data_IF_984971304735
#
_entry.id   IF_984971304735
#
_cell.length_a   1.000
_cell.length_b   1.000
_cell.length_c   1.000
_cell.angle_alpha   90.00
_cell.angle_beta   90.00
_cell.angle_gamma   90.00
#
_symmetry.space_group_name_H-M   'P 1'
#
loop_
_entity.id
_entity.type
_entity.pdbx_description
1 polymer ?
#
# COMPACT_ATOMS: atom_id res chain seq x y z
N UNK A 1 1.74 -11.52 -15.39
CA UNK A 1 1.69 -11.41 -14.89
C UNK A 1 0.25 -10.86 -14.27
N UNK A 2 -0.60 -11.77 -13.36
CA UNK A 2 -1.98 -10.91 -12.74
C UNK A 2 -1.75 -10.00 -11.69
N UNK A 3 -2.75 -9.08 -11.71
CA UNK A 3 -2.58 -7.76 -10.97
C UNK A 3 -2.44 -7.91 -9.38
N UNK A 4 -2.84 -9.43 -9.06
CA UNK A 4 -2.73 -9.41 -7.75
C UNK A 4 -1.43 -10.27 -7.24
N UNK A 5 -0.67 -10.85 -8.44
CA UNK A 5 0.56 -11.57 -8.62
C UNK A 5 1.81 -10.54 -8.92
N UNK A 6 1.40 -9.14 -9.30
CA UNK A 6 2.13 -7.91 -9.29
C UNK A 6 2.54 -7.24 -7.60
N UNK A 7 1.27 -7.18 -7.43
CA UNK A 7 1.17 -6.58 -5.55
C UNK A 7 2.16 -7.80 -4.70
N UNK A 8 1.96 -9.07 -4.79
CA UNK A 8 2.25 -9.64 -3.78
C UNK A 8 3.24 -9.85 -4.28
N UNK A 9 4.04 -9.98 -5.07
CA UNK A 9 5.50 -9.71 -5.34
C UNK A 9 5.94 -8.41 -4.64
N UNK A 10 5.71 -7.03 -5.11
CA UNK A 10 6.10 -6.03 -4.63
C UNK A 10 5.97 -5.85 -3.25
N UNK A 11 4.79 -6.74 -2.61
CA UNK A 11 4.96 -6.78 -0.93
C UNK A 11 6.09 -7.50 -0.25
N UNK A 12 5.91 -8.74 -1.35
CA UNK A 12 7.00 -9.89 -0.27
C UNK A 12 8.47 -8.52 -0.52
N UNK A 13 8.80 -7.91 -1.76
CA UNK A 13 9.70 -7.54 -2.04
C UNK A 13 10.16 -6.39 -0.87
N UNK A 14 9.40 -5.74 -0.65
CA UNK A 14 9.49 -4.27 0.54
C UNK A 14 9.64 -5.00 1.92
N UNK A 15 9.27 -6.28 2.10
CA UNK A 15 9.43 -6.85 3.56
C UNK A 15 11.07 -7.24 3.89
N UNK A 16 11.75 -7.27 2.74
CA UNK A 16 13.10 -7.52 2.50
C UNK A 16 13.96 -6.09 2.33
N UNK A 17 13.33 -5.21 2.48
CA UNK A 17 13.78 -3.74 2.73
C UNK A 17 13.70 -3.44 3.60
N UNK A 18 15.02 -2.59 4.47
CA UNK A 18 14.34 -1.55 5.26
C UNK A 18 13.74 -0.43 4.57
N UNK A 19 14.26 0.23 3.56
CA UNK A 19 13.75 1.60 2.83
C UNK A 19 12.94 1.34 1.64
N UNK A 20 11.73 1.77 1.46
CA UNK A 20 11.36 2.21 -0.08
C UNK A 20 12.55 2.68 -0.79
N UNK A 21 12.41 1.85 -2.18
CA UNK A 21 13.28 2.35 -3.28
C UNK A 21 12.89 4.03 -3.93
N UNK A 22 14.29 4.73 -4.54
CA UNK A 22 13.61 5.63 -4.58
C UNK A 22 12.71 6.35 -5.57
N UNK A 23 12.81 5.22 -6.83
CA UNK A 23 12.32 4.91 -7.91
C UNK A 23 10.24 4.67 -7.63
N UNK A 24 10.42 4.17 -6.54
CA UNK A 24 8.81 3.82 -6.14
C UNK A 24 8.20 4.87 -5.20
N UNK A 25 9.09 6.08 -4.41
CA UNK A 25 8.47 7.21 -3.81
C UNK A 25 7.70 7.99 -3.98
N UNK A 26 7.11 8.29 -5.62
CA UNK A 26 6.44 8.84 -6.07
C UNK A 26 4.98 8.31 -5.74
N UNK A 27 5.12 6.98 -6.11
CA UNK A 27 4.07 5.62 -6.24
C UNK A 27 3.79 5.37 -4.32
N UNK A 28 4.53 5.58 -3.97
CA UNK A 28 3.84 5.74 -2.05
C UNK A 28 3.67 6.87 -1.74
N UNK A 29 3.76 7.92 -2.04
CA UNK A 29 3.31 9.19 -1.96
C UNK A 29 1.61 9.15 -2.42
N UNK A 30 1.79 8.84 -3.35
CA UNK A 30 0.37 8.67 -3.92
C UNK A 30 -0.86 7.61 -3.50
N UNK A 31 -0.15 6.16 -3.04
CA UNK A 31 -0.99 5.20 -2.47
C UNK A 31 -1.46 6.38 -0.93
N UNK A 32 -0.31 6.39 -0.08
CA UNK A 32 -1.10 7.08 0.91
C UNK A 32 -2.07 8.15 0.45
N UNK A 33 -1.63 9.52 -0.21
CA UNK A 33 -2.81 10.26 -0.51
C UNK A 33 -4.00 10.01 -0.96
N UNK A 34 -4.13 8.50 -1.41
CA UNK A 34 -5.24 7.97 -1.80
C UNK A 34 -6.02 7.53 -0.69
N UNK A 35 -5.58 6.67 0.42
CA UNK A 35 -5.88 6.10 1.34
C UNK A 35 -6.51 7.09 2.38
N UNK A 36 -5.44 8.15 2.78
CA UNK A 36 -6.09 9.34 3.37
C UNK A 36 -7.35 10.19 2.85
N UNK A 37 -7.29 9.67 1.26
CA UNK A 37 -8.82 10.22 0.87
C UNK A 37 -9.92 9.33 0.80
N UNK A 38 -10.01 8.71 1.43
CA UNK A 38 -11.09 7.31 1.62
C UNK A 38 -12.06 7.97 2.41
N UNK A 39 -13.42 8.52 1.96
CA UNK A 39 -14.03 8.62 2.42
C UNK A 39 -14.89 7.64 3.78
N UNK A 40 -14.54 8.21 4.97
CA UNK A 40 -15.07 7.29 6.19
C UNK A 40 -15.98 8.02 6.68
N UNK A 41 -17.54 7.16 6.85
CA UNK A 41 -19.02 7.60 6.96
C UNK A 41 -19.46 6.58 8.18
N UNK A 42 -20.41 6.87 9.02
CA UNK A 42 -20.81 6.18 9.77
C UNK A 42 -21.51 4.67 9.21
N UNK A 43 -21.38 4.17 9.98
CA UNK A 43 -21.07 2.41 9.55
C UNK A 43 -20.42 2.30 8.66
N UNK A 44 -19.16 2.70 7.93
CA UNK A 44 -17.95 1.90 7.01
C UNK A 44 -17.39 1.12 8.44
N UNK A 45 -16.99 -0.02 7.59
CA UNK A 45 -15.87 -0.76 8.93
C UNK A 45 -15.20 -0.77 9.64
N UNK A 46 -14.24 -1.09 10.50
CA UNK A 46 -13.55 -0.97 11.00
C UNK A 46 -12.15 -0.56 10.41
N UNK A 47 -12.21 -1.54 9.73
CA UNK A 47 -11.01 -2.31 8.83
C UNK A 47 -10.21 -1.36 7.90
N UNK A 48 -11.17 0.10 7.46
CA UNK A 48 -11.47 0.70 6.62
C UNK A 48 -10.68 1.75 7.38
N UNK A 49 -11.61 2.18 8.67
CA UNK A 49 -11.00 3.33 9.63
C UNK A 49 -9.72 3.11 9.86
N UNK A 50 -9.21 1.58 10.34
CA UNK A 50 -7.74 1.36 10.62
C UNK A 50 -6.78 1.91 9.52
N UNK A 51 -6.98 1.24 8.82
CA UNK A 51 -6.48 1.66 7.65
C UNK A 51 -6.00 2.88 7.29
N UNK A 52 -6.86 3.59 7.19
CA UNK A 52 -6.67 5.20 7.17
C UNK A 52 -5.93 5.37 8.12
N UNK A 53 -6.03 5.08 9.08
CA UNK A 53 -5.24 5.73 10.93
C UNK A 53 -3.65 5.29 10.11
N UNK A 54 -3.22 3.82 10.27
CA UNK A 54 -2.34 3.61 9.80
C UNK A 54 -1.95 4.41 8.72
N UNK A 55 -2.69 5.00 7.56
CA UNK A 55 -1.85 5.17 6.48
C UNK A 55 -1.76 7.24 7.34
N UNK A 56 -1.92 7.68 7.99
CA UNK A 56 -2.03 8.80 8.89
C UNK A 56 -0.52 8.89 9.22
N UNK A 57 -0.06 8.05 10.35
CA UNK A 57 0.88 7.79 11.11
C UNK A 57 2.24 6.80 10.05
N UNK A 58 2.22 6.32 8.91
CA UNK A 58 2.87 6.19 8.50
C UNK A 58 4.15 6.43 7.94
N UNK A 59 5.38 5.88 8.27
CA UNK A 59 6.50 6.77 7.87
C UNK A 59 6.23 6.82 5.94
N UNK A 60 6.72 7.04 4.83
CA UNK A 60 6.81 6.88 3.77
C UNK A 60 8.46 6.17 3.06
N UNK A 61 9.23 6.50 3.74
CA UNK A 61 10.73 5.80 3.61
C UNK A 61 10.49 4.37 4.24
N UNK A 62 9.90 3.95 5.30
CA UNK A 62 9.77 2.83 6.00
C UNK A 62 8.98 1.41 4.65
N UNK A 63 9.40 0.90 4.77
CA UNK A 63 9.11 -0.38 3.82
C UNK A 63 8.24 -0.96 4.28
N UNK A 64 8.66 -1.67 5.73
CA UNK A 64 7.57 -2.40 5.93
C UNK A 64 6.44 -2.09 6.35
N UNK A 65 6.36 -0.89 6.60
CA UNK A 65 5.10 -0.16 7.14
C UNK A 65 4.16 0.44 5.96
N UNK A 66 4.57 0.24 4.82
CA UNK A 66 3.98 0.77 3.39
C UNK A 66 4.04 -0.42 3.08
N UNK A 67 4.67 -1.85 3.28
CA UNK A 67 4.32 -3.33 2.97
C UNK A 67 2.79 -3.78 3.71
N UNK A 68 2.76 -2.95 5.13
CA UNK A 68 1.77 -3.33 6.15
C UNK A 68 0.21 -2.71 5.66
N UNK A 69 0.44 -1.40 5.19
CA UNK A 69 -0.64 -0.62 4.41
C UNK A 69 -1.08 -1.24 2.97
N UNK A 70 -0.18 -2.19 2.35
CA UNK A 70 -1.14 -2.71 1.02
C UNK A 70 -1.65 -3.90 1.37
N UNK A 71 -1.11 -4.64 2.56
CA UNK A 71 -1.90 -5.52 2.82
C UNK A 71 -3.34 -5.76 3.37
N UNK A 72 -2.98 -4.26 4.33
CA UNK A 72 -4.73 -4.06 5.02
C UNK A 72 -5.68 -3.15 3.98
N UNK A 73 -5.00 -2.59 2.81
CA UNK A 73 -6.06 -2.17 2.07
C UNK A 73 -6.50 -3.57 1.20
N UNK A 74 -6.19 -4.43 1.05
CA UNK A 74 -6.46 -6.11 0.52
C UNK A 74 -7.06 -6.79 1.14
N UNK A 75 -7.00 -6.96 2.55
CA UNK A 75 -7.79 -7.32 3.86
C UNK A 75 -8.89 -6.48 4.15
N UNK A 76 -9.21 -5.43 3.52
CA UNK A 76 -10.26 -4.75 3.79
C UNK A 76 -11.76 -5.65 3.12
N UNK A 77 -12.78 -5.13 3.74
CA UNK A 77 -14.14 -5.78 3.45
C UNK A 77 -14.31 -5.28 2.43
N UNK A 78 -14.99 -5.89 1.13
CA UNK A 78 -15.78 -5.87 -0.09
C UNK A 78 -17.05 -5.82 -0.02
N UNK A 79 -17.38 -6.21 1.19
CA UNK A 79 -18.93 -6.40 1.28
C UNK A 79 -18.98 -6.17 2.99
N UNK A 80 -20.15 -5.03 3.74
CA UNK A 80 -21.30 -4.43 2.09
C UNK A 80 -20.15 -3.54 1.41
N UNK A 81 -20.65 -2.96 0.12
CA UNK A 81 -20.02 -2.10 -0.58
C UNK A 81 -18.75 -1.01 -0.07
N UNK A 82 -17.23 -1.21 -0.42
CA UNK A 82 -16.46 -0.38 0.28
C UNK A 82 -16.74 0.75 0.44
N UNK A 83 -15.81 2.08 0.89
CA UNK A 83 -15.99 3.43 1.15
C UNK A 83 -15.62 4.17 -0.15
N UNK A 84 -16.24 5.32 -0.51
CA UNK A 84 -15.99 5.89 -1.60
C UNK A 84 -14.11 6.12 -1.20
N UNK A 85 -13.60 6.39 -2.81
CA UNK A 85 -12.05 6.06 -2.30
C UNK A 85 -11.19 5.16 -2.43
N UNK A 86 -12.00 4.09 -2.19
CA UNK A 86 -10.85 2.34 -2.38
C UNK A 86 -10.28 1.67 -3.55
N UNK A 87 -11.24 2.03 -4.58
CA UNK A 87 -10.57 2.04 -5.74
C UNK A 87 -9.68 2.59 -6.77
N UNK A 88 -9.75 4.12 -6.08
CA UNK A 88 -8.07 5.02 -6.45
C UNK A 88 -7.20 4.15 -5.49
N UNK A 89 -7.26 3.87 -4.23
CA UNK A 89 -6.12 3.51 -3.30
C UNK A 89 -5.84 2.24 -4.11
N UNK A 90 -6.41 1.34 -4.13
CA UNK A 90 -6.54 0.04 -4.90
C UNK A 90 -5.44 0.04 -6.17
N UNK A 91 -5.71 0.57 -7.13
CA UNK A 91 -5.26 1.65 -8.38
C UNK A 91 -3.66 2.02 -7.91
N UNK A 92 -3.27 2.64 -6.71
CA UNK A 92 -2.10 3.27 -6.27
C UNK A 92 -1.44 2.31 -5.82
N UNK A 93 -2.02 1.01 -5.42
CA UNK A 93 -1.23 0.06 -4.73
C UNK A 93 -0.59 -1.07 -6.37
N UNK A 94 -1.59 -0.71 -6.89
CA UNK A 94 -1.20 -1.48 -8.06
C UNK A 94 0.34 -1.12 -8.60
N UNK A 95 0.02 0.46 -9.42
CA UNK A 95 1.11 1.77 -9.79
C UNK A 95 2.41 1.60 -9.06
N UNK A 96 2.20 1.73 -7.19
CA UNK A 96 3.71 1.04 -6.56
C UNK A 96 4.24 -0.13 -6.75
N UNK A 97 3.71 -1.01 -6.88
CA UNK A 97 4.15 -2.65 -6.86
C UNK A 97 4.97 -2.66 -7.83
N UNK A 98 4.22 -1.96 -9.37
CA UNK A 98 4.86 -2.28 -10.46
C UNK A 98 5.82 -1.21 -10.38
N UNK A 99 6.33 0.02 -9.58
CA UNK A 99 7.48 0.58 -9.23
C UNK A 99 7.96 0.19 -8.71
N UNK A 100 7.99 -0.97 -7.40
CA UNK A 100 8.77 -1.69 -6.77
C UNK A 100 9.46 -2.63 -7.26
N UNK A 101 8.70 -3.60 -8.05
CA UNK A 101 9.09 -4.66 -8.88
C UNK A 101 10.26 -4.42 -10.46
N UNK A 102 10.24 -3.55 -10.69
CA UNK A 102 10.65 -2.49 -11.92
C UNK A 102 12.19 -1.81 -11.40
N UNK A 103 11.97 -1.24 -9.94
CA UNK A 103 13.43 -1.09 -9.50
C UNK A 103 14.14 -1.93 -9.50
N UNK A 104 15.99 -1.49 -9.64
CA UNK A 104 17.22 -1.96 -9.92
C UNK A 104 16.99 -2.73 -8.28
N UNK A 105 17.45 -3.71 -7.89
CA UNK A 105 17.88 -4.51 -6.64
C UNK A 105 18.39 -3.02 -5.93
N UNK A 106 18.01 -2.83 -4.26
CA UNK A 106 18.63 -2.27 -3.89
C UNK A 106 19.66 -3.58 -2.57
N UNK A 107 20.59 -3.48 -2.25
CA UNK A 107 21.22 -4.14 -1.78
C UNK A 107 20.63 -4.66 -0.22
N UNK A 108 20.43 -6.72 0.03
CA UNK A 108 19.43 -7.23 0.76
C UNK A 108 20.09 -6.13 2.24
N UNK A 109 18.94 -7.07 2.81
CA UNK A 109 19.49 -6.29 4.43
C UNK A 109 20.76 -7.80 4.93
N UNK A 110 21.73 -7.27 5.44
CA UNK A 110 22.40 -7.95 5.86
C UNK A 110 21.89 -8.69 7.28
N UNK A 111 22.15 -10.44 7.37
CA UNK A 111 21.34 -10.75 8.60
C UNK A 111 22.42 -11.16 9.49
#
# INVERSE_FOLDING_TARGET
MAPIEEVREATARLDQLETVPESASSSVTALLTRIRGIVLEEGTDQQWRDLVESANSADPSNASEVAELIRALQAAPNTPLPPNGWLFADLAALDLARAVNSSPEAPPVEQ
#
